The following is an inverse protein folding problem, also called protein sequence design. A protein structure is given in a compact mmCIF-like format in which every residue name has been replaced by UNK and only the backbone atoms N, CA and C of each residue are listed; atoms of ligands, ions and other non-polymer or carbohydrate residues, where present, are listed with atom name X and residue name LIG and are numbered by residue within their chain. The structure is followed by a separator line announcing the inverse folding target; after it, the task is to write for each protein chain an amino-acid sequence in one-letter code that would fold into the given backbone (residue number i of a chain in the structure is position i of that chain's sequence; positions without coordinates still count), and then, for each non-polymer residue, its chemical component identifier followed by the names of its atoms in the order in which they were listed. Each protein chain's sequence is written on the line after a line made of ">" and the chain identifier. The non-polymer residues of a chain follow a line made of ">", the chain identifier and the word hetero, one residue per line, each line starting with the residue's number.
data_IF_752635781379
#
_entry.id   IF_752635781379
#
_cell.length_a   1.000
_cell.length_b   1.000
_cell.length_c   1.000
_cell.angle_alpha   90.00
_cell.angle_beta   90.00
_cell.angle_gamma   90.00
#
_symmetry.space_group_name_H-M   'P 1'
#
loop_
_entity.id
_entity.type
_entity.pdbx_description
1 polymer ?
#
# COMPACT_ATOMS: atom_id res chain seq x y z
N UNK A 1 46.19 6.40 -6.67
CA UNK A 1 46.09 7.24 -5.63
C UNK A 1 45.66 9.07 -6.24
N UNK A 2 44.74 8.97 -5.79
CA UNK A 2 43.49 10.51 -5.99
C UNK A 2 43.28 11.03 -7.08
N UNK A 3 42.41 11.28 -7.92
CA UNK A 3 41.10 11.74 -6.94
C UNK A 3 40.48 13.02 -7.55
N UNK A 4 39.10 13.33 -8.16
CA UNK A 4 38.15 14.46 -8.57
C UNK A 4 38.76 15.42 -9.37
N UNK A 5 37.67 15.82 -10.25
CA UNK A 5 36.68 16.52 -10.21
C UNK A 5 36.43 16.41 -11.86
N UNK A 6 35.17 16.44 -12.04
CA UNK A 6 34.20 17.64 -12.30
C UNK A 6 32.91 16.73 -12.87
N UNK A 7 32.01 16.47 -11.60
CA UNK A 7 30.51 16.55 -11.26
C UNK A 7 29.95 17.82 -12.03
N UNK A 8 30.07 18.77 -13.27
CA UNK A 8 29.13 20.09 -13.31
C UNK A 8 27.59 19.58 -13.41
N UNK A 9 26.94 19.56 -11.64
CA UNK A 9 25.59 19.67 -10.94
C UNK A 9 24.84 20.67 -12.77
N UNK A 10 23.65 19.65 -13.33
CA UNK A 10 22.35 20.35 -13.55
C UNK A 10 21.45 20.49 -12.93
N UNK A 11 21.15 20.88 -11.77
CA UNK A 11 20.33 20.94 -10.76
C UNK A 11 18.68 21.54 -11.87
N UNK A 12 18.16 20.16 -12.23
CA UNK A 12 16.99 20.14 -12.61
C UNK A 12 16.20 20.35 -11.31
N UNK A 13 15.83 21.44 -11.48
CA UNK A 13 14.71 22.10 -11.09
C UNK A 13 12.99 21.69 -10.86
N UNK A 14 12.92 20.39 -10.50
CA UNK A 14 11.34 20.06 -9.99
C UNK A 14 11.06 20.30 -9.08
N UNK A 15 10.81 21.24 -8.81
CA UNK A 15 8.95 21.93 -8.38
C UNK A 15 7.49 21.19 -9.17
N UNK A 16 7.03 20.03 -9.08
CA UNK A 16 5.71 20.43 -9.14
C UNK A 16 5.19 19.11 -8.66
N UNK A 17 4.03 19.18 -7.23
CA UNK A 17 3.32 18.60 -7.24
C UNK A 17 3.63 17.02 -6.90
N UNK A 18 3.93 16.78 -5.70
CA UNK A 18 4.04 15.31 -4.95
C UNK A 18 2.48 14.61 -5.11
N UNK A 19 2.20 13.58 -5.42
CA UNK A 19 0.87 12.77 -5.61
C UNK A 19 0.85 12.29 -4.20
N UNK A 20 0.60 12.80 -3.13
CA UNK A 20 -0.23 12.17 -1.73
C UNK A 20 -0.80 11.38 -2.01
N UNK A 21 -0.77 10.24 -1.63
CA UNK A 21 -1.50 8.96 -0.99
C UNK A 21 -2.70 9.74 -0.84
N UNK A 22 -3.55 10.19 -1.06
CA UNK A 22 -5.01 11.20 -0.66
C UNK A 22 -6.04 10.47 0.57
N UNK A 23 -5.01 10.02 1.74
CA UNK A 23 -5.90 10.10 3.09
C UNK A 23 -6.84 10.97 3.04
N UNK A 24 -8.00 10.89 3.25
CA UNK A 24 -9.24 12.01 3.43
C UNK A 24 -8.60 12.12 4.70
N UNK A 25 -8.69 13.72 4.72
CA UNK A 25 -8.67 13.99 6.20
C UNK A 25 -9.70 13.67 6.99
N UNK A 26 -10.74 12.99 7.03
CA UNK A 26 -12.06 13.21 7.82
C UNK A 26 -12.30 11.53 7.84
N UNK A 27 -11.26 10.77 7.26
CA UNK A 27 -11.88 9.38 7.09
C UNK A 27 -10.92 8.52 7.85
N UNK A 28 -11.11 7.68 9.03
CA UNK A 28 -10.54 7.04 9.68
C UNK A 28 -10.06 5.85 8.99
N UNK A 29 -8.80 5.72 9.06
CA UNK A 29 -8.12 4.08 8.59
C UNK A 29 -7.71 3.02 9.52
N UNK A 30 -7.16 4.01 10.58
CA UNK A 30 -6.54 3.08 11.67
C UNK A 30 -7.28 2.00 12.16
N UNK A 31 -6.57 1.17 12.58
CA UNK A 31 -6.90 -0.40 12.98
C UNK A 31 -6.66 -0.98 13.95
N UNK A 32 -7.20 -0.82 14.96
CA UNK A 32 -7.01 -1.13 16.52
C UNK A 32 -6.83 -2.88 16.36
N UNK A 33 -5.87 -3.31 16.44
CA UNK A 33 -4.81 -4.60 16.72
C UNK A 33 -4.75 -5.12 18.43
N UNK A 34 -4.61 -6.59 18.57
CA UNK A 34 -4.31 -6.82 19.28
C UNK A 34 -3.26 -6.28 20.83
N UNK A 35 -2.62 -6.05 20.08
CA UNK A 35 -0.95 -5.09 21.11
C UNK A 35 -2.47 -3.23 21.46
N UNK A 36 -2.99 -2.94 20.94
CA UNK A 36 -3.41 -1.57 20.97
C UNK A 36 -4.48 -1.84 21.99
N UNK A 37 -5.22 -3.20 21.86
CA UNK A 37 -6.10 -3.23 23.03
C UNK A 37 -5.73 -3.64 24.09
N UNK A 38 -4.45 -4.12 24.43
CA UNK A 38 -3.59 -3.71 25.68
C UNK A 38 -3.10 -2.36 26.18
N UNK A 39 -2.51 -1.98 25.25
CA UNK A 39 -2.25 -0.51 25.64
C UNK A 39 -3.06 0.72 26.06
N UNK A 40 -4.63 0.37 25.40
CA UNK A 40 -5.53 0.78 25.76
C UNK A 40 -6.09 0.95 26.82
N UNK A 41 -6.54 -0.59 26.98
CA UNK A 41 -6.61 -1.13 28.65
C UNK A 41 -5.71 -1.04 29.64
N UNK A 42 -4.45 -0.63 29.63
CA UNK A 42 -3.22 -0.53 30.85
C UNK A 42 -3.37 1.16 30.61
N UNK A 43 -3.56 1.94 30.03
CA UNK A 43 -3.54 3.21 30.21
C UNK A 43 -5.05 3.72 30.49
N UNK A 44 -6.17 3.28 30.25
CA UNK A 44 -7.34 3.58 30.29
C UNK A 44 -7.83 4.70 29.59
N UNK A 45 -7.54 4.71 28.20
CA UNK A 45 -7.58 5.47 26.79
C UNK A 45 -8.96 4.97 26.36
N UNK A 46 -9.49 6.28 25.99
CA UNK A 46 -10.93 6.08 25.17
C UNK A 46 -10.73 5.74 23.78
N UNK A 47 -11.35 4.33 23.02
CA UNK A 47 -10.86 4.10 22.12
C UNK A 47 -10.90 5.28 20.87
N UNK A 48 -12.02 5.76 20.69
CA UNK A 48 -12.54 7.03 19.63
C UNK A 48 -10.95 7.83 19.72
N UNK A 49 -10.37 8.09 20.60
CA UNK A 49 -9.61 8.92 20.63
C UNK A 49 -8.13 8.25 20.15
N UNK A 50 -7.60 6.89 20.92
CA UNK A 50 -6.80 5.93 20.38
C UNK A 50 -6.61 5.91 18.60
N UNK A 51 -7.70 5.62 18.15
CA UNK A 51 -7.78 5.45 16.55
C UNK A 51 -7.68 6.64 15.78
N UNK A 52 -7.85 7.96 16.40
CA UNK A 52 -8.23 9.18 15.81
C UNK A 52 -6.50 9.39 15.83
N UNK A 53 -5.85 9.30 17.05
CA UNK A 53 -4.50 9.75 17.49
C UNK A 53 -3.31 9.34 16.63
N UNK A 54 -3.53 7.41 16.43
CA UNK A 54 -3.01 6.80 15.83
C UNK A 54 -3.13 6.69 14.04
N UNK A 55 -4.38 6.96 13.47
CA UNK A 55 -4.63 7.51 12.51
C UNK A 55 -3.48 8.55 12.02
N UNK A 56 -3.88 9.75 12.71
CA UNK A 56 -3.09 10.96 12.06
C UNK A 56 -1.25 10.69 12.23
N UNK A 57 -1.15 9.98 13.46
CA UNK A 57 0.31 9.68 13.28
C UNK A 57 0.86 8.45 12.37
N UNK A 58 -0.06 7.59 11.82
CA UNK A 58 0.16 7.04 10.67
C UNK A 58 0.30 7.71 9.44
N UNK A 59 -0.71 8.60 8.73
CA UNK A 59 -0.74 9.39 7.98
C UNK A 59 0.80 9.91 7.86
N UNK A 60 1.04 10.48 8.98
CA UNK A 60 2.12 11.73 8.97
C UNK A 60 3.48 11.09 8.83
N UNK A 61 3.50 9.54 9.41
CA UNK A 61 4.37 9.16 9.32
C UNK A 61 4.89 8.38 7.93
N UNK A 62 3.48 8.03 7.11
CA UNK A 62 3.62 7.54 5.80
C UNK A 62 4.38 8.94 5.03
N UNK A 63 3.72 9.77 4.68
CA UNK A 63 4.22 11.41 4.36
C UNK A 63 5.13 11.19 4.22
N UNK A 64 6.31 11.23 5.63
CA UNK A 64 7.34 11.13 5.58
C UNK A 64 8.17 10.41 5.23
N UNK A 65 7.89 8.82 5.10
CA UNK A 65 8.03 8.05 4.54
C UNK A 65 8.27 8.26 2.66
N UNK A 66 7.06 8.20 2.35
CA UNK A 66 7.32 9.20 1.28
C UNK A 66 8.59 9.80 0.30
N UNK A 67 8.86 10.73 1.02
CA UNK A 67 10.02 11.57 0.64
C UNK A 67 11.56 10.99 1.09
N UNK A 68 11.53 10.24 1.95
CA UNK A 68 12.81 9.51 2.06
C UNK A 68 12.76 8.27 0.50
N UNK A 69 11.55 7.63 0.51
CA UNK A 69 11.94 6.62 -0.45
C UNK A 69 11.57 6.86 -2.16
N UNK A 70 11.08 8.15 -2.39
CA UNK A 70 11.37 9.17 -3.48
C UNK A 70 12.71 8.78 -4.24
N UNK A 71 14.02 8.39 -3.57
CA UNK A 71 15.28 8.57 -3.49
C UNK A 71 15.70 6.80 -4.05
N UNK A 72 14.61 6.04 -3.80
CA UNK A 72 14.99 4.72 -4.38
C UNK A 72 14.72 4.59 -5.69
N UNK A 73 15.71 4.11 -6.95
CA UNK A 73 15.26 3.51 -7.90
C UNK A 73 13.99 2.85 -8.11
N UNK A 74 13.33 2.76 -8.90
CA UNK A 74 11.87 1.99 -9.16
C UNK A 74 12.15 0.44 -10.25
N UNK A 75 11.74 -0.43 -9.95
CA UNK A 75 11.46 -1.55 -10.97
C UNK A 75 11.50 -1.20 -12.23
N UNK A 76 11.97 -1.25 -13.22
CA UNK A 76 11.35 -0.78 -14.75
C UNK A 76 10.61 -2.26 -14.84
N UNK A 77 9.52 -1.96 -15.60
CA UNK A 77 8.01 -2.84 -15.97
C UNK A 77 8.78 -3.65 -17.31
N UNK A 78 8.76 -4.65 -17.42
CA UNK A 78 9.31 -5.15 -18.62
C UNK A 78 7.88 -5.15 -19.37
N UNK A 79 8.44 -5.77 -21.02
CA UNK A 79 7.12 -5.64 -22.12
C UNK A 79 6.68 -6.91 -22.19
N UNK A 80 7.35 -7.94 -20.93
CA UNK A 80 6.83 -9.69 -20.64
C UNK A 80 6.00 -9.45 -19.48
N UNK A 81 5.99 -8.08 -18.77
CA UNK A 81 5.19 -8.26 -17.31
C UNK A 81 4.00 -8.26 -16.99
N UNK A 82 3.05 -8.99 -16.54
CA UNK A 82 1.45 -9.55 -16.53
C UNK A 82 1.06 -9.23 -15.03
N UNK A 83 -0.43 -8.95 -14.95
CA UNK A 83 -1.18 -9.15 -14.09
C UNK A 83 -1.18 -10.03 -13.13
N UNK A 84 -0.72 -10.05 -11.74
CA UNK A 84 -1.01 -11.15 -11.03
C UNK A 84 -2.54 -11.60 -10.95
N UNK A 85 -2.96 -10.14 -10.84
CA UNK A 85 -5.24 -10.22 -10.54
C UNK A 85 -5.21 -10.91 -12.10
N UNK A 86 -5.26 -10.00 -12.94
CA UNK A 86 -6.40 -10.48 -14.72
C UNK A 86 -4.90 -11.13 -14.91
N UNK A 87 -4.16 -11.13 -15.12
CA UNK A 87 -3.02 -11.76 -15.71
C UNK A 87 -2.91 -11.32 -17.67
N UNK A 88 -3.39 -10.41 -17.86
CA UNK A 88 -3.10 -9.00 -18.86
C UNK A 88 -1.66 -8.19 -18.47
N UNK A 89 -1.38 -8.00 -20.10
CA UNK A 89 -0.20 -6.65 -19.55
C UNK A 89 -0.72 -5.50 -19.10
N UNK A 90 0.83 -4.71 -19.32
CA UNK A 90 -0.01 -3.18 -19.16
C UNK A 90 -0.66 -2.64 -20.38
N UNK A 91 -1.59 -1.47 -20.32
CA UNK A 91 -2.13 -0.71 -21.59
C UNK A 91 -1.96 0.85 -20.77
N UNK A 92 -2.18 1.93 -21.67
CA UNK A 92 -2.05 2.60 -21.80
C UNK A 92 -2.84 3.63 -20.15
N UNK A 93 -3.77 3.31 -20.22
CA UNK A 93 -4.51 3.81 -19.50
C UNK A 93 -4.40 3.13 -17.54
N UNK A 94 -4.04 2.10 -17.26
CA UNK A 94 -4.16 1.16 -16.78
C UNK A 94 -2.69 0.10 -16.38
N UNK A 95 -1.50 0.98 -16.15
CA UNK A 95 -0.35 0.79 -16.36
C UNK A 95 0.36 -0.63 -14.79
N UNK A 96 1.02 -1.49 -15.25
CA UNK A 96 1.43 -2.16 -13.97
C UNK A 96 1.96 -1.34 -12.42
N UNK A 97 1.67 -1.59 -11.52
CA UNK A 97 2.71 -1.23 -10.36
C UNK A 97 3.63 -2.88 -9.81
N UNK A 98 4.50 -2.58 -9.81
CA UNK A 98 5.51 -3.55 -8.96
C UNK A 98 5.96 -2.94 -8.11
N UNK A 99 5.64 -4.16 -7.05
CA UNK A 99 5.72 -3.79 -5.53
C UNK A 99 7.28 -4.37 -5.71
N UNK A 100 8.05 -3.31 -4.58
CA UNK A 100 9.62 -3.19 -4.72
C UNK A 100 9.71 -4.28 -3.23
N UNK A 101 8.88 -5.16 -2.60
CA UNK A 101 9.28 -5.65 -1.71
C UNK A 101 9.12 -6.94 -1.56
N UNK A 102 8.38 -7.62 -3.08
CA UNK A 102 7.90 -9.02 -3.43
C UNK A 102 8.25 -8.81 -5.09
N UNK A 103 8.15 -7.97 -6.05
CA UNK A 103 7.86 -7.84 -6.79
C UNK A 103 6.46 -8.94 -7.71
N UNK A 104 5.56 -8.57 -6.87
CA UNK A 104 4.28 -8.72 -7.80
C UNK A 104 3.64 -7.42 -8.43
N UNK A 105 3.30 -7.67 -9.66
CA UNK A 105 2.91 -7.27 -10.49
C UNK A 105 1.49 -7.00 -10.96
N UNK A 106 0.48 -5.61 -10.64
CA UNK A 106 -0.52 -5.68 -10.58
C UNK A 106 -1.24 -4.22 -11.62
N UNK A 107 -2.37 -4.52 -12.28
CA UNK A 107 -2.82 -3.07 -12.37
C UNK A 107 -3.24 -2.14 -11.74
N UNK A 108 -3.06 -1.22 -11.40
CA UNK A 108 -3.34 -0.18 -11.11
C UNK A 108 -4.65 -0.26 -10.25
N UNK A 109 -5.90 -0.36 -11.46
CA UNK A 109 -7.24 -0.79 -10.99
C UNK A 109 -7.44 -2.11 -10.41
N UNK A 110 -6.96 -3.09 -10.93
CA UNK A 110 -6.73 -4.72 -10.63
C UNK A 110 -6.64 -4.44 -8.90
N UNK A 111 -5.64 -3.87 -8.46
CA UNK A 111 -5.44 -3.20 -6.61
C UNK A 111 -5.98 -2.25 -6.08
N UNK A 112 -6.73 -1.91 -6.99
CA UNK A 112 -7.90 -0.74 -6.54
C UNK A 112 -6.23 0.57 -5.66
N UNK A 113 -5.46 1.01 -6.66
CA UNK A 113 -4.46 2.23 -5.99
C UNK A 113 -4.54 3.40 -6.33
N UNK A 114 -4.24 4.37 -6.10
CA UNK A 114 -3.73 5.69 -6.50
C UNK A 114 -2.63 6.07 -7.07
N UNK A 115 -1.30 4.94 -6.98
CA UNK A 115 -0.32 5.07 -7.38
C UNK A 115 0.33 5.31 -8.89
N UNK A 116 0.73 6.10 -9.39
CA UNK A 116 1.47 6.12 -10.62
C UNK A 116 2.58 5.21 -10.84
N UNK A 117 2.81 5.13 -12.18
CA UNK A 117 3.85 3.52 -12.14
C UNK A 117 5.23 4.46 -12.19
N UNK A 118 5.20 5.73 -11.81
CA UNK A 118 7.39 6.12 -11.63
C UNK A 118 7.24 6.31 -10.24
N UNK A 119 5.70 5.88 -8.96
CA UNK A 119 5.96 6.00 -7.98
C UNK A 119 6.28 4.26 -7.37
N UNK A 120 6.71 4.69 -5.88
CA UNK A 120 7.69 3.90 -5.15
C UNK A 120 6.62 3.11 -4.73
N UNK A 121 6.11 1.78 -5.23
CA UNK A 121 5.11 1.14 -4.45
C UNK A 121 5.68 -0.44 -3.98
N UNK A 122 4.95 -0.41 -2.58
CA UNK A 122 4.44 -1.87 -1.74
C UNK A 122 3.26 -2.40 -1.22
N UNK A 123 3.07 -3.28 -1.55
CA UNK A 123 1.63 -4.32 -1.37
C UNK A 123 1.59 -4.39 0.31
N UNK A 124 0.18 -4.54 0.66
CA UNK A 124 -0.09 -4.19 1.67
C UNK A 124 0.70 -5.33 2.64
N UNK A 125 0.92 -6.45 1.53
CA UNK A 125 1.28 -7.83 2.92
C UNK A 125 3.35 -6.88 3.14
N UNK A 126 3.95 -6.43 2.06
CA UNK A 126 5.03 -5.42 2.65
C UNK A 126 4.96 -4.98 2.93
N UNK A 127 4.21 -3.82 3.37
CA UNK A 127 3.87 -2.66 4.63
C UNK A 127 3.72 -3.61 5.98
N UNK A 128 3.16 -4.48 6.26
CA UNK A 128 2.76 -5.22 7.37
C UNK A 128 3.66 -6.24 7.71
N UNK A 129 4.92 -6.07 6.84
CA UNK A 129 5.60 -7.62 6.65
C UNK A 129 5.47 -8.09 8.34
N UNK A 130 5.92 -7.71 9.48
CA UNK A 130 5.75 -8.11 10.98
C UNK A 130 4.50 -8.81 11.39
N UNK A 131 3.02 -8.74 10.62
CA UNK A 131 2.16 -9.03 11.16
C UNK A 131 1.51 -10.50 10.08
N UNK A 132 0.35 -10.83 10.89
CA UNK A 132 0.30 -12.11 10.52
C UNK A 132 -0.77 -11.55 9.20
N UNK A 133 -0.66 -11.91 7.99
CA UNK A 133 -1.06 -11.83 6.44
C UNK A 133 -1.83 -12.73 6.43
N UNK A 134 -1.88 -14.11 6.92
CA UNK A 134 -3.03 -15.19 6.64
C UNK A 134 -4.27 -14.41 5.90
N UNK A 135 -4.81 -15.13 4.74
CA UNK A 135 -6.58 -14.50 4.15
C UNK A 135 -6.94 -15.43 5.09
N UNK A 136 -8.25 -14.62 5.61
CA UNK A 136 -9.37 -14.93 6.39
C UNK A 136 -10.51 -16.17 5.93
N UNK A 137 -10.23 -16.20 4.43
CA UNK A 137 -11.36 -16.65 3.09
C UNK A 137 -10.53 -18.19 2.93
N UNK A 138 -9.17 -18.26 2.95
CA UNK A 138 -8.42 -19.38 1.84
C UNK A 138 -7.40 -19.70 3.13
N UNK A 139 -7.51 -19.05 4.25
CA UNK A 139 -6.76 -19.56 5.35
C UNK A 139 -4.63 -19.91 4.69
N UNK A 140 -4.57 -19.45 3.36
CA UNK A 140 -3.01 -19.30 2.88
C UNK A 140 -2.40 -17.76 3.22
N UNK A 141 -1.14 -17.63 3.01
CA UNK A 141 -0.41 -16.42 3.78
C UNK A 141 0.43 -16.04 2.29
N UNK A 142 0.49 -16.22 0.79
CA UNK A 142 0.87 -15.99 -0.25
C UNK A 142 -0.26 -15.55 -1.12
N UNK A 143 0.20 -14.25 -2.11
CA UNK A 143 -0.53 -13.44 -2.85
C UNK A 143 -1.10 -12.13 -2.82
N UNK A 144 -1.69 -12.03 -2.89
CA UNK A 144 -2.18 -10.25 -2.79
C UNK A 144 -3.30 -9.73 -1.62
N UNK A 145 -3.06 -9.01 -0.63
CA UNK A 145 -3.61 -9.21 0.67
C UNK A 145 -4.46 -7.31 0.18
N UNK A 146 -5.52 -7.27 0.61
CA UNK A 146 -6.10 -6.09 1.31
C UNK A 146 -6.79 -6.39 2.47
N UNK A 147 -6.43 -5.32 3.71
CA UNK A 147 -7.16 -5.15 4.96
C UNK A 147 -8.94 -5.68 4.82
N UNK A 148 -9.44 -6.18 5.73
CA UNK A 148 -10.64 -6.47 6.17
C UNK A 148 -11.53 -5.12 6.50
N UNK A 149 -12.69 -5.00 6.67
CA UNK A 149 -13.31 -4.48 7.75
C UNK A 149 -12.88 -4.62 9.36
N UNK A 150 -12.74 -6.18 9.53
CA UNK A 150 -12.33 -6.53 11.05
C UNK A 150 -10.91 -6.75 11.36
N UNK A 151 -9.93 -5.29 10.40
CA UNK A 151 -8.51 -5.69 10.51
C UNK A 151 -7.53 -6.74 10.49
N UNK A 152 -8.02 -7.71 9.54
CA UNK A 152 -7.77 -8.70 9.39
C UNK A 152 -7.21 -8.83 7.73
N UNK A 153 -6.63 -9.50 7.31
CA UNK A 153 -6.47 -9.49 5.53
C UNK A 153 -7.11 -10.69 4.81
N UNK A 154 -7.42 -10.78 3.38
CA UNK A 154 -8.29 -11.39 3.19
C UNK A 154 -7.84 -10.96 1.16
N UNK A 155 -7.39 -12.36 0.07
CA UNK A 155 -6.68 -12.22 -1.00
C UNK A 155 -8.02 -11.50 -2.10
N UNK A 156 -7.50 -10.54 -2.27
CA UNK A 156 -8.31 -9.81 -3.60
C UNK A 156 -8.83 -10.85 -4.55
N UNK A 157 -8.35 -12.13 -4.89
CA UNK A 157 -8.69 -13.17 -5.79
C UNK A 157 -9.46 -13.90 -5.27
N UNK A 158 -10.08 -13.80 -3.47
CA UNK A 158 -10.98 -14.86 -2.70
C UNK A 158 -12.18 -13.41 -3.26
N UNK A 159 -11.94 -12.13 -2.72
CA UNK A 159 -13.34 -11.36 -3.37
C UNK A 159 -13.72 -11.74 -4.56
N UNK A 160 -13.14 -11.87 -5.75
CA UNK A 160 -13.38 -12.14 -7.00
C UNK A 160 -14.17 -13.19 -7.04
N UNK A 161 -14.04 -13.96 -6.86
CA UNK A 161 -14.09 -15.95 -6.72
C UNK A 161 -15.54 -15.92 -5.90
N UNK A 162 -15.13 -15.21 -4.53
CA UNK A 162 -16.27 -15.68 -3.64
C UNK A 162 -17.40 -14.40 -4.35
N UNK A 163 -18.40 -15.31 -4.11
CA UNK A 163 -20.05 -14.09 -4.36
C UNK A 163 -20.22 -13.35 -3.26
N UNK A 164 -20.26 -14.08 -1.97
CA UNK A 164 -20.49 -13.61 -0.84
C UNK A 164 -19.76 -12.65 0.21
N UNK A 165 -18.35 -12.17 -0.63
CA UNK A 165 -17.23 -11.49 -0.10
C UNK A 165 -17.18 -10.17 -1.24
N UNK A 166 -16.90 -8.98 -0.77
CA UNK A 166 -17.12 -7.83 -1.70
C UNK A 166 -15.94 -6.49 -1.19
N UNK A 167 -15.77 -5.85 -2.13
CA UNK A 167 -15.10 -4.31 -1.56
C UNK A 167 -15.96 -3.38 -0.83
N UNK A 168 -15.89 -2.90 -0.30
CA UNK A 168 -16.52 -1.64 0.43
C UNK A 168 -16.59 -0.53 -0.89
N UNK A 169 -15.35 -0.06 -1.21
CA UNK A 169 -15.37 0.54 -2.17
C UNK A 169 -14.31 -0.22 -3.46
N UNK A 170 -15.14 0.26 -3.89
CA UNK A 170 -14.20 -0.89 -5.68
C UNK A 170 -13.25 -0.29 -6.39
N UNK A 171 -12.91 1.40 -5.89
CA UNK A 171 -11.90 1.89 -6.70
C UNK A 171 -10.39 1.49 -6.10
N UNK A 172 -10.67 1.73 -4.17
CA UNK A 172 -9.71 1.22 -3.44
C UNK A 172 -9.27 0.16 -2.98
N UNK A 173 -10.71 -0.72 -3.55
CA UNK A 173 -10.31 -2.53 -3.12
C UNK A 173 -9.99 -2.62 -1.97
N UNK A 174 -11.04 -1.61 -1.04
CA UNK A 174 -10.87 -1.85 0.88
C UNK A 174 -11.40 -0.79 1.33
N UNK A 175 -12.01 -1.45 2.57
CA UNK A 175 -11.99 -2.77 2.93
C UNK A 175 -12.72 -4.42 1.73
N UNK A 176 -12.14 -4.80 2.54
CA UNK A 176 -13.05 -6.00 2.06
C UNK A 176 -13.83 -6.42 3.26
N UNK A 177 -15.31 -7.03 3.06
CA UNK A 177 -16.23 -7.39 3.77
C UNK A 177 -17.12 -8.23 3.67
#
# INVERSE_FOLDING_TARGET
>A
MKSLDILKKQKINVKTEISKVHYKENQLYYCIDDTDKQIIENFNIEVDLFEQIFDMLEKEWFNIQQEKIHNCDTLEIDDDDICDVCTYSANEGDPLLICQGCSIAVHRNCYGSSFSEDEFFLCQRCIYYDKDTTCIFCHSNDGLVKITNNCKFGHILCVIFDPTVDFDNQNSKEPIF
#
